data_IF_973493188957
#
_entry.id   IF_973493188957
#
_cell.length_a   1.000
_cell.length_b   1.000
_cell.length_c   1.000
_cell.angle_alpha   90.00
_cell.angle_beta   90.00
_cell.angle_gamma   90.00
#
_symmetry.space_group_name_H-M   'P 1'
#
loop_
_entity.id
_entity.type
_entity.pdbx_description
1 polymer ?
#
# COMPACT_ATOMS: atom_id res chain seq x y z
N UNK A 1 23.45 4.16 -11.49
CA UNK A 1 23.60 3.33 -12.43
C UNK A 1 22.12 2.96 -12.60
N UNK A 2 21.72 3.65 -13.27
CA UNK A 2 20.72 3.55 -14.40
C UNK A 2 20.19 2.16 -14.66
N UNK A 3 18.63 1.74 -14.65
CA UNK A 3 18.06 -0.03 -14.77
C UNK A 3 18.00 -0.69 -13.54
N UNK A 4 18.49 -0.44 -12.11
CA UNK A 4 18.73 -1.64 -11.24
C UNK A 4 17.15 -1.51 -10.41
N UNK A 5 16.53 -2.73 -10.15
CA UNK A 5 15.69 -2.76 -9.38
C UNK A 5 15.54 -1.78 -8.08
N UNK A 6 15.27 -1.30 -7.22
CA UNK A 6 15.19 -0.85 -5.91
C UNK A 6 14.78 -1.76 -5.51
N UNK A 7 16.06 -2.08 -4.26
CA UNK A 7 16.35 -3.73 -3.34
C UNK A 7 14.66 -3.20 -2.28
N UNK A 8 14.14 -4.26 -1.97
CA UNK A 8 13.38 -3.95 -1.05
C UNK A 8 13.54 -3.15 0.38
N UNK A 9 15.03 -3.80 1.18
CA UNK A 9 15.66 -2.33 2.30
C UNK A 9 15.55 -0.89 1.70
N UNK A 10 15.33 -0.65 0.32
CA UNK A 10 15.52 1.25 0.58
C UNK A 10 13.74 1.35 0.76
N UNK A 11 12.75 0.63 0.60
CA UNK A 11 11.36 0.84 0.36
C UNK A 11 11.61 0.84 2.00
N UNK A 12 12.15 0.42 2.91
CA UNK A 12 11.58 -0.42 4.30
C UNK A 12 11.92 0.75 5.12
N UNK A 13 13.76 1.45 4.18
CA UNK A 13 14.27 2.46 5.01
C UNK A 13 13.12 3.85 4.75
N UNK A 14 12.61 3.79 3.95
CA UNK A 14 11.69 5.26 3.33
C UNK A 14 10.72 5.12 4.13
N UNK A 15 9.93 3.83 4.70
CA UNK A 15 8.86 4.01 5.17
C UNK A 15 8.98 4.45 6.62
N UNK A 16 10.54 3.67 7.54
CA UNK A 16 10.96 4.60 8.60
C UNK A 16 11.13 5.93 8.89
N UNK A 17 11.74 6.57 7.43
CA UNK A 17 11.99 8.15 7.17
C UNK A 17 10.30 8.66 7.28
N UNK A 18 9.58 8.08 6.78
CA UNK A 18 7.92 8.79 6.19
C UNK A 18 7.58 8.84 7.89
N UNK A 19 7.64 7.50 8.71
CA UNK A 19 6.90 7.52 9.87
C UNK A 19 7.62 8.71 10.35
N UNK A 20 8.73 8.76 10.75
CA UNK A 20 9.58 9.66 12.26
C UNK A 20 8.86 10.93 11.09
N UNK A 21 8.64 11.29 10.00
CA UNK A 21 8.22 13.02 9.59
C UNK A 21 7.29 12.92 9.76
N UNK A 22 5.99 12.10 9.83
CA UNK A 22 4.55 12.67 10.44
C UNK A 22 4.60 13.31 12.30
N UNK A 23 5.32 12.86 12.91
CA UNK A 23 6.25 14.06 13.67
C UNK A 23 6.23 15.07 13.75
N UNK A 24 6.05 15.91 12.65
CA UNK A 24 6.17 17.26 11.98
C UNK A 24 4.85 17.55 10.60
N UNK A 25 4.19 16.42 10.33
CA UNK A 25 2.73 16.86 10.11
C UNK A 25 2.01 18.02 9.65
N UNK A 26 1.50 18.86 8.95
CA UNK A 26 0.68 19.99 9.25
C UNK A 26 -0.51 19.57 9.91
N UNK A 27 -1.11 20.76 10.66
CA UNK A 27 -2.40 20.63 11.19
C UNK A 27 -3.27 20.25 10.68
N UNK A 28 -4.44 18.90 10.62
CA UNK A 28 -5.28 19.10 9.67
C UNK A 28 -5.30 17.65 8.64
N UNK A 29 -3.75 17.40 8.52
CA UNK A 29 -3.46 16.29 7.30
C UNK A 29 -3.95 14.72 8.56
N UNK A 30 -4.06 13.96 7.69
CA UNK A 30 -4.14 12.32 7.94
C UNK A 30 -2.82 12.77 9.03
N UNK A 31 -2.66 11.83 9.76
CA UNK A 31 -2.11 10.63 10.35
C UNK A 31 -1.80 9.42 9.49
N UNK A 32 -0.90 9.06 9.30
CA UNK A 32 -0.31 8.22 8.38
C UNK A 32 0.85 7.33 8.61
N UNK A 33 0.22 6.07 8.67
CA UNK A 33 1.40 4.90 8.85
C UNK A 33 2.21 4.33 8.21
N UNK A 34 3.34 4.40 7.82
CA UNK A 34 4.18 3.79 6.56
C UNK A 34 4.63 2.46 6.68
N UNK A 35 4.13 1.26 6.64
CA UNK A 35 4.46 0.02 6.89
C UNK A 35 5.52 -0.07 5.72
N UNK A 36 6.63 -0.87 5.99
CA UNK A 36 7.32 -1.36 5.56
C UNK A 36 7.08 -2.61 4.60
N UNK A 37 8.01 -2.99 3.66
CA UNK A 37 7.83 -4.84 2.99
C UNK A 37 7.64 -6.06 3.51
N UNK A 38 8.22 -6.22 4.63
CA UNK A 38 8.60 -6.91 5.67
C UNK A 38 6.94 -6.65 6.33
N UNK A 39 6.12 -6.33 6.92
CA UNK A 39 4.76 -6.24 6.83
C UNK A 39 4.06 -7.43 6.32
N UNK A 40 4.19 -7.40 5.18
CA UNK A 40 3.28 -8.37 4.17
C UNK A 40 4.81 -9.69 3.47
N UNK A 41 5.12 -10.38 4.09
CA UNK A 41 6.07 -11.04 3.15
C UNK A 41 5.54 -11.88 2.20
N UNK A 42 5.99 -12.13 1.11
CA UNK A 42 4.84 -12.58 -0.32
C UNK A 42 4.04 -14.04 0.44
N UNK A 43 5.11 -14.61 0.71
CA UNK A 43 4.94 -16.16 1.35
C UNK A 43 3.51 -16.15 2.41
N UNK A 44 3.23 -14.97 3.05
CA UNK A 44 2.07 -14.33 3.72
C UNK A 44 0.97 -14.88 2.49
N UNK A 45 1.41 -14.34 1.59
CA UNK A 45 -0.22 -13.85 0.69
C UNK A 45 -0.06 -15.64 -0.09
N UNK A 46 0.88 -16.00 -0.70
CA UNK A 46 0.97 -16.53 -1.72
C UNK A 46 1.36 -18.00 -1.58
N UNK A 47 2.44 -18.44 -0.21
CA UNK A 47 2.77 -19.35 -0.35
C UNK A 47 1.79 -20.85 -0.30
N UNK A 48 1.98 -22.13 -1.17
CA UNK A 48 0.71 -22.90 -0.74
C UNK A 48 1.48 -23.93 0.27
N UNK A 49 -0.22 -24.46 1.17
CA UNK A 49 0.25 -25.13 2.04
C UNK A 49 -0.22 -24.58 3.61
N UNK A 50 0.03 -23.12 3.48
CA UNK A 50 0.44 -21.79 4.34
C UNK A 50 -1.14 -21.57 5.05
N UNK A 51 -1.81 -22.47 6.21
CA UNK A 51 -3.08 -21.95 6.57
C UNK A 51 -2.81 -20.82 7.10
N UNK A 52 -4.42 -20.40 7.56
CA UNK A 52 -5.02 -18.88 7.45
C UNK A 52 -4.48 -18.41 8.60
N UNK A 53 -4.57 -19.14 10.00
CA UNK A 53 -3.66 -19.11 10.91
C UNK A 53 -2.09 -18.59 11.25
N UNK A 54 -1.41 -19.07 10.49
CA UNK A 54 0.40 -18.90 10.54
C UNK A 54 0.36 -17.94 9.30
N UNK A 55 -0.46 -17.96 8.37
CA UNK A 55 -0.39 -16.41 7.87
C UNK A 55 -0.73 -14.77 8.58
N UNK A 56 -1.81 -15.23 9.27
CA UNK A 56 -2.49 -14.23 10.28
C UNK A 56 -1.61 -14.20 11.78
N UNK A 57 -0.75 -14.78 12.26
CA UNK A 57 0.23 -14.95 13.34
C UNK A 57 1.36 -14.71 12.81
N UNK A 58 1.69 -14.84 11.37
CA UNK A 58 3.08 -13.69 10.92
C UNK A 58 2.82 -12.59 10.86
N UNK A 59 1.57 -12.29 10.01
CA UNK A 59 1.43 -10.85 10.01
C UNK A 59 1.00 -10.16 10.89
N UNK A 60 0.36 -10.20 12.38
CA UNK A 60 -0.10 -9.93 13.56
C UNK A 60 1.86 -9.83 14.19
N UNK A 61 1.91 -10.34 14.24
CA UNK A 61 3.01 -10.65 14.72
C UNK A 61 4.57 -9.46 14.45
N UNK A 62 4.45 -9.04 12.71
CA UNK A 62 5.12 -8.23 12.19
C UNK A 62 4.66 -6.85 12.22
N UNK A 63 3.27 -6.65 12.36
CA UNK A 63 2.35 -5.23 12.57
C UNK A 63 2.52 -5.12 14.19
N UNK A 64 2.56 -5.94 15.00
CA UNK A 64 3.00 -5.70 16.49
C UNK A 64 4.52 -5.06 16.73
N UNK A 65 5.22 -5.53 16.21
CA UNK A 65 6.83 -5.25 16.15
C UNK A 65 7.02 -4.13 14.96
N UNK A 66 6.23 -3.42 14.23
CA UNK A 66 6.31 -2.51 13.55
C UNK A 66 5.72 -1.32 14.39
N UNK A 67 4.40 -1.55 15.63
CA UNK A 67 4.07 -0.82 16.36
C UNK A 67 4.65 -0.08 17.88
N UNK A 68 5.28 -1.10 17.77
CA UNK A 68 5.42 -1.50 19.52
C UNK A 68 7.31 -0.71 19.10
N UNK A 69 8.02 -0.64 18.22
CA UNK A 69 8.93 0.48 18.17
C UNK A 69 9.03 1.97 18.95
N UNK A 70 7.81 2.39 18.53
CA UNK A 70 7.13 4.02 18.94
C UNK A 70 6.24 3.99 19.49
N UNK A 71 5.39 3.06 19.11
CA UNK A 71 3.89 3.47 19.62
C UNK A 71 3.14 2.15 20.38
N UNK A 72 2.15 2.41 21.59
CA UNK A 72 1.53 1.05 22.15
C UNK A 72 0.33 0.80 20.61
N UNK A 73 -0.09 -0.58 21.46
CA UNK A 73 -0.70 -1.16 20.67
C UNK A 73 -2.51 -0.64 20.23
N UNK A 74 -2.56 -0.07 21.36
CA UNK A 74 -3.75 1.33 21.21
C UNK A 74 -3.52 2.73 20.19
N UNK A 75 -2.62 2.37 19.42
CA UNK A 75 -2.22 3.33 18.43
C UNK A 75 -2.41 2.93 17.06
N UNK A 76 -2.81 2.59 17.16
CA UNK A 76 -3.24 1.74 15.54
C UNK A 76 -4.73 3.00 15.37
N UNK A 77 -5.54 3.04 16.54
CA UNK A 77 -6.61 3.85 16.58
C UNK A 77 -6.43 5.45 16.13
N UNK A 78 -5.02 5.83 16.69
CA UNK A 78 -4.59 7.16 16.29
C UNK A 78 -4.54 7.25 14.78
N UNK A 79 -4.26 6.15 14.02
CA UNK A 79 -4.06 6.77 12.59
C UNK A 79 -5.30 6.30 11.49
N UNK A 80 -5.01 7.51 11.07
CA UNK A 80 -6.00 7.62 9.71
C UNK A 80 -6.22 7.08 8.70
N UNK A 81 -4.40 6.47 8.17
CA UNK A 81 -4.68 5.84 7.16
C UNK A 81 -3.28 4.75 7.39
N UNK A 82 -3.37 3.86 6.22
CA UNK A 82 -2.07 2.90 7.05
C UNK A 82 -1.27 2.53 5.00
N UNK A 83 -0.46 2.09 5.00
CA UNK A 83 0.33 2.43 3.81
C UNK A 83 1.30 0.79 3.90
N UNK A 84 0.70 -0.34 2.85
CA UNK A 84 1.51 -1.21 2.34
C UNK A 84 1.76 -1.62 1.28
N UNK A 85 3.35 -1.05 1.00
CA UNK A 85 3.90 -1.25 0.24
C UNK A 85 4.11 -3.26 -0.37
N UNK A 86 3.68 -3.31 -1.25
CA UNK A 86 3.12 -4.64 -1.72
C UNK A 86 4.25 -5.29 -2.79
N UNK A 87 4.51 -6.40 -2.91
CA UNK A 87 6.01 -7.05 -3.74
C UNK A 87 5.16 -8.26 -4.44
N UNK A 88 4.72 -7.87 -5.74
CA UNK A 88 4.29 -9.38 -6.82
C UNK A 88 4.55 -9.68 -7.64
N UNK A 89 5.12 -10.94 -8.20
CA UNK A 89 5.89 -10.85 -9.28
C UNK A 89 6.48 -10.21 -9.63
N UNK A 90 7.89 -9.40 -8.72
CA UNK A 90 9.04 -8.71 -9.47
C UNK A 90 7.74 -7.17 -9.65
N UNK A 91 6.73 -7.06 -9.43
CA UNK A 91 6.19 -5.71 -9.50
C UNK A 91 5.82 -5.01 -7.84
N UNK A 92 6.59 -3.55 -7.94
CA UNK A 92 5.74 -3.39 -6.87
C UNK A 92 4.69 -1.86 -6.97
N UNK A 93 3.51 -2.12 -6.17
CA UNK A 93 2.75 -1.41 -5.80
C UNK A 93 1.86 -0.90 -4.28
N UNK A 94 1.22 -0.40 -4.12
CA UNK A 94 1.00 0.07 -3.44
C UNK A 94 -0.72 -0.15 -2.45
N UNK A 95 -0.74 -0.43 -1.57
CA UNK A 95 -2.05 -0.56 -1.16
C UNK A 95 -2.40 0.43 0.35
N UNK A 96 -3.37 0.88 0.33
CA UNK A 96 -3.56 2.16 1.26
C UNK A 96 -5.14 1.77 1.89
N UNK A 97 -4.90 1.78 3.48
CA UNK A 97 -6.38 1.74 3.94
C UNK A 97 -6.54 2.98 4.41
N UNK A 98 -7.09 3.26 4.47
CA UNK A 98 -8.08 4.79 4.86
C UNK A 98 -9.33 3.94 5.96
N UNK A 99 -8.51 4.29 7.27
CA UNK A 99 -9.28 3.79 8.70
C UNK A 99 -10.40 5.11 8.99
N UNK A 100 -10.01 6.57 8.49
CA UNK A 100 -10.88 7.46 9.08
C UNK A 100 -12.20 7.43 7.81
N UNK A 101 -12.16 7.19 6.84
CA UNK A 101 -12.83 7.03 5.67
C UNK A 101 -13.64 5.76 5.27
N UNK A 102 -12.70 4.83 5.78
CA UNK A 102 -13.32 3.12 5.21
C UNK A 102 -13.02 3.05 3.82
N UNK A 103 -11.77 3.54 3.46
CA UNK A 103 -11.70 3.16 1.87
C UNK A 103 -10.02 2.32 2.04
N UNK A 104 -10.33 1.63 0.71
CA UNK A 104 -9.39 0.58 0.56
C UNK A 104 -8.88 0.66 -1.20
N UNK A 105 -7.25 1.41 -1.52
CA UNK A 105 -7.20 2.37 -2.30
C UNK A 105 -6.21 1.06 -3.17
N UNK A 106 -5.60 0.92 -4.41
CA UNK A 106 -4.39 -0.18 -4.88
C UNK A 106 -3.96 1.50 -5.78
N UNK A 107 -2.61 1.60 -5.32
CA UNK A 107 -2.31 2.54 -6.56
C UNK A 107 -0.66 2.00 -7.13
N UNK A 108 -1.20 2.05 -8.26
CA UNK A 108 -0.05 1.40 -9.48
C UNK A 108 0.27 2.11 -9.97
N UNK A 109 1.65 2.18 -10.67
CA UNK A 109 2.11 2.85 -11.88
C UNK A 109 1.77 2.35 -13.53
N UNK A 110 1.47 1.43 -13.12
CA UNK A 110 0.66 0.90 -14.54
C UNK A 110 -0.83 1.15 -15.04
N UNK A 111 -0.76 1.87 -16.45
CA UNK A 111 -2.50 1.97 -16.83
C UNK A 111 -2.90 1.00 -16.45
N UNK A 112 -4.89 1.39 -16.30
CA UNK A 112 -5.54 0.67 -15.94
C UNK A 112 -5.98 -1.03 -16.82
N UNK A 113 -5.28 -0.24 -18.20
CA UNK A 113 -5.42 -1.39 -19.60
C UNK A 113 -4.33 -2.48 -19.42
N UNK A 114 -3.46 -2.32 -18.22
CA UNK A 114 -2.21 -3.56 -18.25
C UNK A 114 -2.77 -3.96 -16.70
N UNK A 115 -3.19 -5.16 -16.68
CA UNK A 115 -3.81 -5.81 -15.14
C UNK A 115 -2.63 -6.25 -14.70
N UNK A 116 -2.17 -5.76 -14.75
CA UNK A 116 -0.75 -6.65 -13.69
C UNK A 116 -1.35 -6.86 -11.81
N UNK A 117 -2.25 -5.78 -10.98
CA UNK A 117 -2.22 -6.02 -10.60
C UNK A 117 -4.13 -6.44 -10.51
N UNK A 118 -4.42 -7.67 -10.33
CA UNK A 118 -5.83 -8.05 -9.79
C UNK A 118 -6.55 -7.61 -8.71
N UNK A 119 -8.17 -7.20 -8.74
CA UNK A 119 -8.98 -7.26 -7.88
C UNK A 119 -9.95 -8.05 -7.53
N UNK A 120 -9.86 -9.54 -8.08
CA UNK A 120 -10.75 -10.42 -7.69
C UNK A 120 -11.07 -10.79 -6.02
N UNK A 121 -11.99 -10.47 -6.25
CA UNK A 121 -12.90 -11.19 -4.58
C UNK A 121 -13.44 -12.68 -4.69
N UNK A 122 -12.98 -13.65 -3.44
CA UNK A 122 -13.39 -14.51 -3.82
C UNK A 122 -13.75 -15.78 -2.35
N UNK A 123 -14.97 -16.38 -1.82
CA UNK A 123 -14.92 -17.15 -0.44
C UNK A 123 -13.92 -17.87 -0.28
N UNK A 124 -13.02 -18.22 -1.37
CA UNK A 124 -11.93 -18.80 -1.16
C UNK A 124 -10.28 -18.02 -1.14
N UNK A 125 -9.84 -17.91 -0.06
CA UNK A 125 -8.89 -17.27 -0.02
C UNK A 125 -7.57 -17.16 -0.84
N UNK A 126 -7.50 -18.79 -1.78
CA UNK A 126 -6.82 -18.96 -2.99
C UNK A 126 -7.17 -18.43 -4.38
N UNK A 127 -8.20 -18.45 -4.55
CA UNK A 127 -9.11 -17.38 -5.58
C UNK A 127 -8.88 -16.29 -5.61
N UNK A 128 -8.10 -15.42 -4.25
CA UNK A 128 -8.73 -13.99 -3.98
C UNK A 128 -7.05 -13.56 -4.92
N UNK A 129 -6.97 -12.26 -5.50
CA UNK A 129 -6.11 -11.56 -5.65
C UNK A 129 -5.42 -10.82 -4.56
N UNK A 130 -3.62 -10.61 -4.62
CA UNK A 130 -3.31 -10.36 -3.24
C UNK A 130 -3.59 -9.06 -2.54
N UNK A 131 -4.61 -8.03 -3.34
CA UNK A 131 -5.28 -7.16 -2.42
C UNK A 131 -6.39 -7.29 -1.35
N UNK A 132 -6.87 -8.56 -1.87
CA UNK A 132 -8.22 -8.82 -1.11
C UNK A 132 -7.55 -9.96 0.07
N UNK A 133 -6.36 -10.58 -0.40
CA UNK A 133 -5.72 -11.35 0.93
C UNK A 133 -4.98 -10.24 1.77
N UNK A 134 -4.68 -9.36 1.71
CA UNK A 134 -3.82 -8.48 2.27
C UNK A 134 -5.07 -7.85 3.36
N UNK A 135 -6.29 -7.34 2.71
CA UNK A 135 -7.53 -7.15 3.16
C UNK A 135 -8.07 -7.67 4.36
N UNK A 136 -7.91 -9.09 3.79
CA UNK A 136 -8.45 -10.39 4.61
C UNK A 136 -7.79 -10.35 6.13
N UNK A 137 -5.98 -10.54 6.10
CA UNK A 137 -5.12 -10.30 7.55
C UNK A 137 -5.38 -9.34 7.96
N UNK A 138 -5.92 -7.92 7.32
CA UNK A 138 -5.44 -6.69 7.99
C UNK A 138 -7.16 -6.40 8.92
N UNK A 139 -7.55 -6.91 7.91
CA UNK A 139 -9.18 -7.18 8.51
C UNK A 139 -9.17 -7.65 10.15
N UNK A 140 -8.95 -8.67 9.88
CA UNK A 140 -8.69 -9.70 11.30
C UNK A 140 -7.85 -9.31 11.72
N UNK A 141 -6.70 -8.26 11.45
CA UNK A 141 -5.99 -7.77 12.56
C UNK A 141 -6.46 -6.40 13.90
N UNK A 142 -7.58 -5.44 12.60
CA UNK A 142 -8.39 -4.84 13.21
C UNK A 142 -9.58 -5.38 14.17
N UNK A 143 -9.75 -6.22 13.73
CA UNK A 143 -10.44 -6.93 14.63
C UNK A 143 -9.83 -7.40 16.14
N UNK A 144 -8.38 -8.34 15.92
CA UNK A 144 -7.79 -8.39 17.26
C UNK A 144 -7.95 -7.53 17.57
N UNK A 145 -7.51 -6.34 17.70
CA UNK A 145 -7.01 -5.53 18.33
C UNK A 145 -8.87 -4.20 18.71
N UNK A 146 -9.63 -4.81 18.04
CA UNK A 146 -11.09 -3.99 18.38
C UNK A 146 -11.38 -2.93 18.25
N UNK A 147 -10.63 -2.13 16.61
CA UNK A 147 -10.59 -1.28 15.76
C UNK A 147 -12.20 -1.07 15.86
N UNK A 148 -12.55 0.56 16.20
CA UNK A 148 -14.04 0.88 15.98
C UNK A 148 -14.38 0.50 14.28
N UNK A 149 -13.27 0.71 13.13
CA UNK A 149 -13.42 0.60 11.89
C UNK A 149 -13.39 -0.98 11.30
N UNK A 150 -13.65 -1.92 11.75
CA UNK A 150 -13.66 -3.07 11.22
C UNK A 150 -14.36 -3.52 10.59
N UNK A 151 -15.64 -3.50 10.78
CA UNK A 151 -17.02 -3.96 9.62
C UNK A 151 -17.09 -2.74 8.54
N UNK A 152 -16.88 -1.36 9.12
CA UNK A 152 -16.89 -0.86 8.21
C UNK A 152 -15.71 -1.49 6.81
N UNK A 153 -14.34 -1.45 7.14
CA UNK A 153 -13.25 -1.55 6.64
C UNK A 153 -13.85 -2.91 5.41
N UNK A 154 -14.18 -3.85 6.71
CA UNK A 154 -14.12 -4.98 6.28
C UNK A 154 -15.27 -5.20 5.09
N UNK A 155 -16.67 -4.21 4.86
CA UNK A 155 -17.45 -4.27 4.13
C UNK A 155 -16.74 -3.41 2.69
N UNK A 156 -16.11 -2.39 3.13
CA UNK A 156 -15.36 -1.74 1.20
C UNK A 156 -14.61 -2.48 0.79
N UNK A 157 -15.05 -1.96 -0.49
CA UNK A 157 -14.69 -2.51 -1.58
C UNK A 157 -13.25 -2.32 -1.68
N UNK A 158 -11.73 -2.84 -2.49
CA UNK A 158 -11.02 -2.59 -2.73
C UNK A 158 -10.90 -1.87 -4.38
N UNK A 159 -10.40 -0.81 -4.54
CA UNK A 159 -10.31 -0.19 -5.73
C UNK A 159 -8.76 0.49 -6.13
N UNK A 160 -9.01 0.01 -7.68
CA UNK A 160 -7.60 0.49 -8.08
C UNK A 160 -8.00 2.37 -8.04
N UNK A 161 -6.87 2.58 -8.04
CA UNK A 161 -7.00 4.55 -8.39
C UNK A 161 -6.27 4.44 -9.61
N UNK A 162 -7.32 5.48 -10.63
CA UNK A 162 -7.24 5.94 -10.84
C UNK A 162 -5.63 6.86 -11.53
N UNK A 163 -4.57 7.27 -11.93
CA UNK A 163 -3.51 8.35 -12.03
C UNK A 163 -3.13 8.45 -13.25
N UNK A 164 -3.21 10.00 -13.53
CA UNK A 164 -3.50 10.56 -14.61
C UNK A 164 -1.58 10.62 -15.37
N UNK A 165 -0.38 9.88 -13.65
CA UNK A 165 0.94 10.10 -14.24
C UNK A 165 1.12 8.15 -14.58
N UNK A 166 0.25 7.60 -15.17
CA UNK A 166 0.24 6.00 -15.04
C UNK A 166 1.19 5.88 -16.65
N UNK A 167 2.14 4.87 -16.28
CA UNK A 167 3.22 4.27 -17.45
C UNK A 167 2.09 2.90 -18.32
N UNK A 168 2.74 2.78 -19.66
CA UNK A 168 2.36 0.93 -20.17
C UNK A 168 3.45 0.39 -19.76
N UNK A 169 4.82 1.05 -19.53
CA UNK A 169 6.21 -0.38 -19.73
C UNK A 169 7.30 0.03 -18.76
N UNK A 170 6.72 1.12 -17.88
CA UNK A 170 8.00 1.17 -17.14
C UNK A 170 7.73 0.50 -15.76
N UNK A 171 8.40 -0.61 -15.93
CA UNK A 171 8.17 -1.76 -14.93
C UNK A 171 9.25 -1.14 -13.80
N UNK A 172 10.25 -1.26 -14.42
CA UNK A 172 11.78 -1.15 -13.64
C UNK A 172 11.72 0.07 -12.76
N UNK A 173 11.28 1.13 -12.51
CA UNK A 173 10.86 2.26 -11.50
C UNK A 173 9.65 2.10 -10.22
N UNK A 174 9.01 0.87 -10.03
CA UNK A 174 7.31 0.61 -9.85
C UNK A 174 8.06 1.16 -7.89
N UNK A 175 9.18 0.88 -7.51
CA UNK A 175 9.65 0.82 -6.35
C UNK A 175 9.74 2.94 -6.54
N UNK A 176 9.99 3.38 -6.78
CA UNK A 176 10.28 4.34 -7.21
C UNK A 176 8.54 5.25 -6.84
N UNK A 177 8.13 5.28 -7.81
CA UNK A 177 6.51 4.98 -8.13
C UNK A 177 6.08 5.04 -6.40
N UNK A 178 5.80 3.62 -6.29
CA UNK A 178 6.00 3.52 -4.63
C UNK A 178 5.74 4.38 -3.30
N UNK A 179 7.79 4.63 -3.27
CA UNK A 179 7.87 5.73 -2.26
C UNK A 179 7.61 6.74 -2.41
N UNK A 180 7.56 7.60 -3.93
CA UNK A 180 6.32 8.89 -4.08
C UNK A 180 5.20 8.85 -3.92
N UNK A 181 4.14 7.94 -4.15
CA UNK A 181 2.81 7.58 -3.69
C UNK A 181 2.98 7.71 -2.21
N UNK A 182 4.00 6.90 -1.38
CA UNK A 182 3.69 6.98 -0.17
C UNK A 182 3.57 8.58 0.39
N UNK A 183 5.05 8.87 0.03
CA UNK A 183 5.16 10.57 0.59
C UNK A 183 3.60 11.32 0.46
N UNK A 184 3.31 11.36 -0.83
CA UNK A 184 2.04 12.15 -1.74
C UNK A 184 0.59 11.60 -1.63
N UNK A 185 0.38 10.85 -1.12
CA UNK A 185 -1.31 10.26 -0.98
C UNK A 185 -1.73 10.84 0.49
N UNK A 186 -2.75 11.32 0.30
CA UNK A 186 -3.44 12.04 1.56
C UNK A 186 -4.74 11.89 1.58
N UNK A 187 -5.30 10.91 0.72
CA UNK A 187 -6.65 10.31 0.85
C UNK A 187 -7.02 10.62 -0.50
N UNK A 188 -8.18 9.43 -0.99
CA UNK A 188 -8.87 9.62 -2.08
C UNK A 188 -9.73 10.51 -2.29
N UNK A 189 -10.26 11.42 -1.23
CA UNK A 189 -10.61 13.11 -1.17
C UNK A 189 -9.82 14.26 -1.42
N UNK A 190 -8.82 14.12 -1.59
CA UNK A 190 -7.50 14.92 -1.72
C UNK A 190 -6.85 14.91 -3.04
N UNK A 191 -6.77 16.18 -3.58
CA UNK A 191 -5.51 16.11 -4.66
C UNK A 191 -4.21 15.39 -4.72
N UNK A 192 -4.21 14.13 -5.31
CA UNK A 192 -3.09 13.53 -5.36
C UNK A 192 -2.13 13.78 -6.58
N UNK A 193 -1.30 14.31 -6.48
CA UNK A 193 -0.11 14.73 -7.58
C UNK A 193 1.50 14.40 -6.90
N UNK A 194 1.85 13.50 -7.73
CA UNK A 194 3.18 12.69 -7.26
C UNK A 194 4.56 14.08 -7.86
N UNK A 195 4.18 15.12 -8.91
CA UNK A 195 5.10 15.77 -9.44
C UNK A 195 5.37 15.32 -10.67
N UNK A 196 5.00 14.15 -11.05
CA UNK A 196 5.43 13.22 -12.72
C UNK A 196 4.42 13.91 -13.65
N UNK A 197 5.17 13.58 -15.18
CA UNK A 197 5.04 14.41 -16.02
C UNK A 197 3.82 13.13 -16.33
N UNK A 198 2.34 14.06 -17.01
CA UNK A 198 1.41 13.42 -17.60
C UNK A 198 1.66 12.80 -18.65
N UNK A 199 0.75 11.69 -19.77
CA UNK A 199 0.90 11.18 -20.49
C UNK A 199 1.07 12.14 -21.99
N UNK A 200 0.36 13.41 -21.80
CA UNK A 200 -0.38 14.83 -22.84
C UNK A 200 1.02 15.82 -22.49
N UNK A 201 1.85 15.61 -21.87
CA UNK A 201 3.20 16.40 -21.23
C UNK A 201 3.98 16.03 -22.15
N UNK A 202 4.23 14.57 -21.71
CA UNK A 202 5.14 13.76 -22.34
C UNK A 202 5.29 13.29 -23.57
N UNK A 203 4.14 13.25 -24.69
CA UNK A 203 4.30 13.34 -25.85
C UNK A 203 4.59 14.79 -26.39
N UNK A 204 4.39 15.91 -25.77
CA UNK A 204 4.86 17.13 -26.24
C UNK A 204 6.24 17.33 -26.43
N UNK A 205 6.87 17.14 -24.73
CA UNK A 205 8.21 17.38 -24.51
C UNK A 205 9.60 16.33 -25.76
N UNK A 206 8.33 15.11 -26.15
CA UNK A 206 9.38 14.23 -27.77
C UNK A 206 9.12 14.90 -28.71
N UNK A 207 7.93 16.18 -28.75
CA UNK A 207 7.79 16.48 -30.12
C UNK A 207 9.20 17.88 -30.35
N UNK A 208 9.50 18.08 -29.19
CA UNK A 208 10.21 19.24 -29.30
C UNK A 208 11.69 19.21 -29.06
N UNK A 209 11.77 17.81 -29.42
CA UNK A 209 13.70 17.49 -29.62
C UNK A 209 13.99 17.58 -31.20
#
# INVERSE_FOLDING_TARGET
MPNNEVNNQIIDAWAEVLNFEEKYRSTGSPHRLFCGTNAIPGWVLNQEGVNHQERFDKFSTNMDDLIKGDLKLSDLKLFDMVFFPVLEFNHYYLIVFELRNSAISVIDNFHESIPLVGLRDNKDYYFKDSPYKVKDVFVQYLKQIQHQKTDKIHASPVQKLHILWATKTNAVDCAIFVMRHMEKFMGMREQFNCGFLTNDKRKKANLTC
#
